data_IF_705363855173
#
_entry.id   IF_705363855173
#
_cell.length_a   1.000
_cell.length_b   1.000
_cell.length_c   1.000
_cell.angle_alpha   90.00
_cell.angle_beta   90.00
_cell.angle_gamma   90.00
#
_symmetry.space_group_name_H-M   'P 1'
#
loop_
_entity.id
_entity.type
_entity.pdbx_description
1 polymer ?
#
# COMPACT_ATOMS: atom_id res chain seq x y z
N UNK A 1 -18.60 -0.09 11.89
CA UNK A 1 -18.43 -0.89 13.02
C UNK A 1 -18.91 -0.96 13.72
N UNK A 2 -19.02 0.04 15.01
CA UNK A 2 -19.56 0.79 16.01
C UNK A 2 -21.09 0.00 16.42
N UNK A 3 -21.85 0.23 15.16
CA UNK A 3 -24.00 -0.29 15.12
C UNK A 3 -23.25 -2.07 14.75
N UNK A 4 -22.61 -2.40 14.12
CA UNK A 4 -22.35 -3.46 13.95
C UNK A 4 -22.02 -4.36 15.01
N UNK A 5 -21.18 -4.12 15.66
CA UNK A 5 -20.55 -4.39 16.93
C UNK A 5 -21.89 -4.75 18.14
N UNK A 6 -22.77 -3.70 17.79
CA UNK A 6 -23.85 -3.10 19.10
C UNK A 6 -24.92 -4.09 18.69
N UNK A 7 -25.33 -3.98 17.78
CA UNK A 7 -26.07 -5.37 16.88
C UNK A 7 -25.53 -6.78 17.69
N UNK A 8 -24.12 -6.94 17.50
CA UNK A 8 -23.71 -8.25 17.94
C UNK A 8 -23.68 -8.40 19.31
N UNK A 9 -23.21 -7.19 19.97
CA UNK A 9 -23.20 -7.40 21.44
C UNK A 9 -24.39 -7.21 22.22
N UNK A 10 -25.64 -6.73 21.95
CA UNK A 10 -27.01 -6.34 22.19
C UNK A 10 -27.96 -7.84 21.95
N UNK A 11 -27.22 -8.75 21.17
CA UNK A 11 -28.28 -10.01 21.05
C UNK A 11 -27.39 -10.49 21.82
N UNK A 12 -28.03 -10.96 23.07
CA UNK A 12 -27.60 -12.04 24.20
C UNK A 12 -28.63 -13.30 24.03
N UNK A 13 -28.03 -14.39 22.99
CA UNK A 13 -28.92 -14.99 23.99
C UNK A 13 -29.83 -15.71 23.04
N UNK A 14 -30.90 -15.46 22.28
CA UNK A 14 -31.98 -16.10 21.60
C UNK A 14 -32.38 -16.28 20.23
N UNK A 15 -32.05 -14.91 19.09
CA UNK A 15 -32.49 -15.64 17.63
C UNK A 15 -31.43 -14.96 16.95
N UNK A 16 -30.09 -14.91 16.71
CA UNK A 16 -29.37 -14.52 15.67
C UNK A 16 -29.86 -15.69 14.41
N UNK A 17 -30.02 -15.19 13.40
CA UNK A 17 -29.52 -16.01 12.41
C UNK A 17 -28.24 -16.61 11.77
N UNK A 18 -27.83 -17.93 11.25
CA UNK A 18 -26.48 -18.13 11.44
C UNK A 18 -25.65 -17.68 10.64
N UNK A 19 -25.67 -16.05 10.16
CA UNK A 19 -24.58 -15.47 9.56
C UNK A 19 -23.94 -15.02 10.77
N UNK A 20 -24.85 -14.90 11.45
CA UNK A 20 -24.61 -13.72 12.88
C UNK A 20 -23.37 -14.25 14.13
N UNK A 21 -24.21 -15.88 14.41
CA UNK A 21 -23.05 -16.79 14.87
C UNK A 21 -21.97 -17.41 14.41
N UNK A 22 -21.75 -17.44 13.23
CA UNK A 22 -20.40 -17.77 12.63
C UNK A 22 -19.00 -16.59 13.03
N UNK A 23 -19.76 -14.76 12.64
CA UNK A 23 -19.12 -13.69 12.85
C UNK A 23 -18.54 -13.22 14.31
N UNK A 24 -19.36 -14.41 15.35
CA UNK A 24 -19.13 -14.23 17.23
C UNK A 24 -18.00 -15.42 16.98
N UNK A 25 -18.07 -16.21 16.64
CA UNK A 25 -17.32 -17.62 16.77
C UNK A 25 -15.97 -17.18 16.15
N UNK A 26 -15.77 -16.89 15.25
CA UNK A 26 -14.62 -16.11 14.25
C UNK A 26 -13.92 -15.24 15.55
N UNK A 27 -14.93 -14.32 15.52
CA UNK A 27 -14.24 -13.06 16.90
C UNK A 27 -13.85 -13.18 17.94
N UNK A 28 -14.90 -13.98 18.22
CA UNK A 28 -15.06 -14.63 20.30
C UNK A 28 -14.16 -15.28 20.63
N UNK A 29 -14.08 -16.47 19.98
CA UNK A 29 -13.47 -17.95 20.63
C UNK A 29 -12.13 -18.34 19.84
N UNK A 30 -11.62 -17.78 18.91
CA UNK A 30 -10.26 -17.95 17.83
C UNK A 30 -10.45 -19.83 17.84
N UNK A 31 -11.72 -20.05 17.94
CA UNK A 31 -12.12 -21.55 17.59
C UNK A 31 -12.58 -21.68 15.78
N UNK A 32 -11.38 -22.56 15.42
CA UNK A 32 -11.69 -22.39 14.25
C UNK A 32 -12.91 -23.42 13.76
N UNK A 33 -14.49 -23.02 13.01
CA UNK A 33 -15.43 -24.05 12.95
C UNK A 33 -15.31 -24.63 12.38
N UNK A 34 -16.34 -25.71 12.20
CA UNK A 34 -16.02 -27.54 11.70
C UNK A 34 -16.45 -27.21 9.85
N UNK A 35 -15.72 -28.10 9.15
CA UNK A 35 -15.23 -27.67 7.72
C UNK A 35 -16.43 -27.35 6.74
N UNK A 36 -17.66 -27.99 7.89
CA UNK A 36 -18.88 -28.04 6.94
C UNK A 36 -20.07 -27.04 7.31
N UNK A 37 -19.54 -26.21 8.00
CA UNK A 37 -20.58 -25.39 8.39
C UNK A 37 -20.74 -23.86 7.65
N UNK A 38 -19.63 -23.62 6.78
CA UNK A 38 -19.70 -22.70 5.55
C UNK A 38 -19.68 -23.21 4.20
N UNK A 39 -20.55 -24.58 4.16
CA UNK A 39 -20.66 -24.79 2.42
C UNK A 39 -22.14 -24.10 2.24
N UNK A 40 -23.16 -23.83 3.35
CA UNK A 40 -24.00 -23.42 3.17
C UNK A 40 -24.46 -21.81 2.85
N UNK A 41 -23.52 -21.03 3.06
CA UNK A 41 -23.06 -19.82 3.18
C UNK A 41 -22.98 -19.00 2.07
N UNK A 42 -24.23 -18.05 0.82
CA UNK A 42 -24.05 -17.57 -0.05
C UNK A 42 -22.45 -16.55 -0.35
N UNK A 43 -22.03 -16.97 -1.73
CA UNK A 43 -21.00 -16.14 -2.07
C UNK A 43 -21.12 -14.73 -1.72
N UNK A 44 -22.14 -13.64 -1.94
CA UNK A 44 -22.76 -12.84 -1.84
C UNK A 44 -22.67 -12.13 -0.24
N UNK A 45 -23.09 -12.76 1.09
CA UNK A 45 -23.03 -12.81 2.19
C UNK A 45 -21.20 -12.81 2.47
N UNK A 46 -20.59 -13.44 1.99
CA UNK A 46 -19.26 -13.80 2.07
C UNK A 46 -18.44 -12.73 2.01
N UNK A 47 -18.70 -12.12 0.45
CA UNK A 47 -18.40 -10.80 -0.06
C UNK A 47 -18.76 -9.47 1.11
N UNK A 48 -20.03 -9.41 1.43
CA UNK A 48 -20.42 -8.55 1.95
C UNK A 48 -19.50 -8.41 3.51
N UNK A 49 -19.32 -9.72 4.01
CA UNK A 49 -18.07 -9.86 5.39
C UNK A 49 -17.14 -9.21 5.00
N UNK A 50 -16.31 -9.88 3.52
CA UNK A 50 -15.02 -9.41 3.23
C UNK A 50 -14.43 -8.07 3.34
N UNK A 51 -15.87 -7.18 2.66
CA UNK A 51 -15.64 -5.71 2.42
C UNK A 51 -15.78 -5.00 3.83
N UNK A 52 -16.14 -5.49 4.95
CA UNK A 52 -16.50 -5.10 5.77
C UNK A 52 -14.76 -5.31 7.06
N UNK A 53 -14.11 -5.97 6.55
CA UNK A 53 -13.01 -6.43 7.47
C UNK A 53 -11.57 -5.73 6.79
N UNK A 54 -10.33 -5.77 7.70
CA UNK A 54 -9.08 -4.92 7.02
C UNK A 54 -8.36 -5.44 6.64
N UNK A 55 -6.88 -5.41 6.03
CA UNK A 55 -6.53 -6.16 5.37
C UNK A 55 -5.39 -7.31 6.68
N UNK A 56 -5.74 -7.46 7.81
CA UNK A 56 -4.91 -8.16 8.52
C UNK A 56 -6.25 -9.31 8.83
N UNK A 57 -7.34 -9.06 9.31
CA UNK A 57 -8.53 -9.72 9.37
C UNK A 57 -8.69 -10.47 8.18
N UNK A 58 -9.31 -9.92 6.83
CA UNK A 58 -9.02 -10.30 5.98
C UNK A 58 -7.90 -11.66 5.57
N UNK A 59 -6.71 -11.46 5.94
CA UNK A 59 -5.53 -12.48 6.16
C UNK A 59 -6.04 -14.09 7.19
N UNK A 60 -6.32 -13.33 8.17
CA UNK A 60 -6.71 -14.49 9.41
C UNK A 60 -7.72 -15.24 8.29
N UNK A 61 -8.72 -14.77 7.69
CA UNK A 61 -9.86 -15.22 7.53
C UNK A 61 -9.92 -16.26 5.70
N UNK A 62 -8.85 -15.44 5.01
CA UNK A 62 -8.67 -16.32 3.75
C UNK A 62 -7.35 -18.01 4.33
N UNK A 63 -7.09 -16.92 5.57
CA UNK A 63 -6.49 -18.90 6.07
C UNK A 63 -7.09 -19.53 7.03
N UNK A 64 -8.03 -19.06 7.39
CA UNK A 64 -9.26 -20.27 7.80
C UNK A 64 -9.90 -21.45 7.33
N UNK A 65 -10.62 -20.69 6.27
CA UNK A 65 -11.39 -21.21 5.24
C UNK A 65 -10.91 -20.93 4.05
N UNK A 66 -10.87 -22.13 3.29
CA UNK A 66 -10.63 -22.49 1.64
C UNK A 66 -11.83 -21.70 0.91
N UNK A 67 -12.63 -21.80 1.23
CA UNK A 67 -14.56 -20.80 0.54
C UNK A 67 -14.07 -19.68 0.68
N UNK A 68 -14.03 -18.74 2.10
CA UNK A 68 -13.59 -17.36 2.18
C UNK A 68 -12.32 -16.84 1.56
N UNK A 69 -11.12 -17.71 1.04
CA UNK A 69 -10.31 -17.53 0.47
C UNK A 69 -10.26 -17.41 -1.20
N UNK A 70 -10.96 -17.78 -1.99
CA UNK A 70 -11.87 -17.32 -3.20
C UNK A 70 -12.23 -16.10 -3.48
N UNK A 71 -13.07 -15.39 -2.34
CA UNK A 71 -13.85 -14.01 -1.93
C UNK A 71 -12.77 -13.09 -1.60
N UNK A 72 -11.66 -13.34 -0.67
CA UNK A 72 -11.11 -12.73 0.02
C UNK A 72 -9.18 -12.14 -0.95
N UNK A 73 -9.02 -13.14 -1.50
CA UNK A 73 -8.02 -13.20 -2.09
C UNK A 73 -7.65 -12.01 -3.28
N UNK A 74 -9.24 -11.91 -4.17
CA UNK A 74 -9.09 -10.65 -4.46
C UNK A 74 -8.75 -9.58 -4.16
N UNK A 75 -9.17 -9.34 -2.89
CA UNK A 75 -9.83 -7.84 -2.12
C UNK A 75 -7.97 -8.29 -1.67
N UNK A 76 -7.45 -8.90 -1.25
CA UNK A 76 -5.92 -8.64 -0.37
C UNK A 76 -4.87 -8.54 -1.70
N UNK A 77 -5.21 -8.76 -2.94
CA UNK A 77 -4.52 -8.26 -3.68
C UNK A 77 -4.62 -6.95 -5.04
N UNK A 78 -6.26 -6.17 -4.62
CA UNK A 78 -6.13 -4.70 -4.74
C UNK A 78 -5.49 -4.39 -4.04
N UNK A 79 -4.78 -3.89 -3.23
CA UNK A 79 -3.94 -3.30 -2.13
C UNK A 79 -3.08 -4.36 -1.65
N UNK A 80 -1.90 -4.17 -2.34
CA UNK A 80 -0.54 -4.70 -1.99
C UNK A 80 0.40 -3.96 -1.52
N UNK A 81 0.51 -4.02 -0.30
CA UNK A 81 1.67 -3.27 1.08
C UNK A 81 2.48 -4.04 0.48
N UNK A 82 4.12 -3.75 0.10
CA UNK A 82 5.26 -4.46 0.22
C UNK A 82 6.52 -3.89 1.24
N UNK A 83 5.96 -3.23 2.51
CA UNK A 83 6.86 -2.14 3.44
C UNK A 83 7.09 -3.21 4.32
N UNK A 84 8.25 -2.99 4.68
CA UNK A 84 9.81 -3.79 5.19
C UNK A 84 8.63 -5.00 6.27
N UNK A 85 8.28 -6.52 5.58
CA UNK A 85 7.72 -6.99 6.31
C UNK A 85 9.14 -8.67 5.69
N UNK A 86 8.87 -9.21 6.72
CA UNK A 86 9.11 -10.55 6.39
C UNK A 86 8.65 -11.96 5.56
N UNK A 87 7.46 -11.15 5.67
CA UNK A 87 6.60 -11.62 4.62
C UNK A 87 6.20 -10.79 2.93
N UNK A 88 6.54 -9.44 2.75
CA UNK A 88 6.59 -8.99 1.63
C UNK A 88 7.62 -9.85 1.01
N UNK A 89 8.32 -10.37 0.82
CA UNK A 89 8.98 -11.36 0.10
C UNK A 89 8.63 -12.33 -0.74
N UNK A 90 7.59 -12.72 0.18
CA UNK A 90 6.71 -13.73 -0.43
C UNK A 90 5.23 -12.87 -1.04
N UNK A 91 4.71 -11.92 -0.56
CA UNK A 91 3.96 -11.52 -1.51
C UNK A 91 4.25 -10.54 -2.76
N UNK A 92 5.53 -10.52 -2.43
CA UNK A 92 6.14 -9.58 -4.04
C UNK A 92 6.72 -11.46 -5.26
N UNK A 93 6.86 -12.20 -4.91
CA UNK A 93 7.14 -13.49 -5.16
C UNK A 93 5.85 -13.94 -5.53
N UNK A 94 4.88 -14.12 -5.20
CA UNK A 94 3.34 -14.23 -5.60
C UNK A 94 2.84 -12.96 -6.30
N UNK A 95 3.26 -12.11 -6.32
CA UNK A 95 3.05 -10.76 -7.54
C UNK A 95 4.48 -10.93 -8.34
N UNK A 96 4.93 -11.99 -8.49
CA UNK A 96 5.75 -12.19 -9.80
C UNK A 96 5.18 -12.99 -10.69
N UNK A 97 4.76 -14.53 -10.30
CA UNK A 97 4.38 -15.53 -10.95
C UNK A 97 3.09 -15.87 -10.86
N UNK A 98 2.29 -14.97 -10.54
CA UNK A 98 0.72 -14.83 -10.18
C UNK A 98 -0.08 -14.39 -11.92
N UNK A 99 -0.39 -14.86 -12.45
CA UNK A 99 -1.73 -13.76 -13.61
C UNK A 99 -2.64 -12.94 -12.76
N UNK A 100 -2.96 -13.14 -11.93
CA UNK A 100 -4.49 -12.47 -10.76
C UNK A 100 -3.27 -10.79 -10.46
N UNK A 101 -2.05 -10.87 -10.32
CA UNK A 101 -1.54 -9.46 -10.58
C UNK A 101 -2.13 -8.44 -11.19
N UNK A 102 -3.17 -8.72 -12.37
CA UNK A 102 -3.86 -7.43 -13.35
C UNK A 102 -4.80 -7.00 -12.15
N UNK A 103 -5.37 -7.73 -11.03
CA UNK A 103 -6.57 -7.06 -10.09
C UNK A 103 -5.92 -5.90 -9.62
N UNK A 104 -4.47 -5.75 -9.22
CA UNK A 104 -3.38 -4.89 -8.19
C UNK A 104 -3.84 -3.38 -8.49
N UNK A 105 -4.87 -2.90 -8.00
CA UNK A 105 -5.39 -1.19 -8.00
C UNK A 105 -4.05 -0.24 -7.34
N UNK A 106 -3.58 -0.78 -6.29
CA UNK A 106 -2.66 -0.01 -5.53
C UNK A 106 -1.37 -0.71 -4.69
N UNK A 107 -0.42 -0.17 -4.93
CA UNK A 107 0.78 -0.97 -4.52
C UNK A 107 1.54 0.27 -3.93
N UNK A 108 1.73 -0.46 -2.52
CA UNK A 108 2.96 0.31 -1.87
C UNK A 108 4.13 -0.27 -1.57
N UNK A 109 5.72 0.47 -1.78
CA UNK A 109 6.57 -0.15 -1.62
C UNK A 109 7.32 0.74 -0.85
N UNK A 110 7.41 1.36 0.90
CA UNK A 110 8.26 2.09 1.57
C UNK A 110 9.29 1.84 1.58
N UNK A 111 10.10 0.56 2.05
CA UNK A 111 11.60 0.55 2.43
C UNK A 111 11.76 -0.90 1.89
N UNK A 112 12.75 -1.54 0.85
CA UNK A 112 13.28 -2.71 1.13
C UNK A 112 14.50 -2.79 1.68
N UNK A 113 14.25 -2.70 3.01
CA UNK A 113 15.41 -3.03 4.03
C UNK A 113 15.46 -4.32 4.99
N UNK A 114 15.41 -5.63 3.94
CA UNK A 114 15.40 -6.87 5.06
C UNK A 114 17.16 -6.68 5.31
N UNK A 115 17.27 -6.79 6.38
CA UNK A 115 18.68 -6.83 6.70
C UNK A 115 19.50 -8.17 6.49
N UNK A 116 20.43 -7.64 5.43
CA UNK A 116 21.67 -9.10 5.36
C UNK A 116 21.74 -8.74 3.68
N UNK A 117 22.33 -8.03 3.04
CA UNK A 117 23.10 -8.14 2.04
C UNK A 117 22.60 -8.22 0.57
N UNK A 118 21.48 -9.12 0.49
CA UNK A 118 21.05 -9.16 -1.24
C UNK A 118 19.87 -8.48 -1.48
N UNK A 119 19.07 -7.69 -0.73
CA UNK A 119 17.72 -7.31 -1.38
C UNK A 119 17.48 -6.09 -2.02
N UNK A 120 18.69 -5.73 -2.38
CA UNK A 120 18.69 -4.48 -3.36
C UNK A 120 18.03 -4.70 -5.12
N UNK A 121 17.40 -5.96 -5.10
CA UNK A 121 17.01 -6.74 -6.32
C UNK A 121 15.55 -6.86 -6.33
N UNK A 122 14.80 -6.22 -5.51
CA UNK A 122 13.35 -6.34 -5.40
C UNK A 122 12.26 -5.66 -6.42
N UNK A 123 12.74 -4.03 -6.52
CA UNK A 123 12.24 -3.51 -7.63
C UNK A 123 12.45 -3.65 -8.95
N UNK A 124 13.60 -4.36 -9.34
CA UNK A 124 14.14 -4.65 -10.37
C UNK A 124 13.29 -5.80 -11.33
N UNK A 125 13.27 -6.64 -10.06
CA UNK A 125 12.37 -7.39 -10.04
C UNK A 125 10.42 -7.67 -10.50
N UNK A 126 10.02 -6.58 -10.30
CA UNK A 126 8.51 -6.37 -10.62
C UNK A 126 8.62 -6.12 -11.82
N UNK A 127 7.56 -6.58 -12.67
CA UNK A 127 7.43 -6.58 -14.13
C UNK A 127 5.89 -5.51 -13.59
N UNK A 128 6.37 -4.24 -14.12
CA UNK A 128 4.88 -3.53 -13.69
C UNK A 128 4.07 -2.86 -14.83
N UNK A 129 4.65 -3.69 -16.15
CA UNK A 129 3.60 -3.84 -17.21
C UNK A 129 2.68 -4.36 -16.69
N UNK A 130 2.85 -5.58 -15.74
CA UNK A 130 2.11 -6.86 -16.03
C UNK A 130 0.57 -6.21 -14.85
N UNK A 131 0.65 -5.13 -13.94
CA UNK A 131 0.44 -4.31 -13.48
C UNK A 131 -0.95 -3.64 -13.92
N UNK A 132 -1.90 -4.23 -14.78
CA UNK A 132 -2.83 -3.57 -15.82
C UNK A 132 -4.02 -2.91 -15.04
N UNK A 133 -4.54 -3.14 -14.05
CA UNK A 133 -5.37 -2.05 -12.90
C UNK A 133 -4.79 -1.26 -12.12
N UNK A 134 -3.32 -1.16 -12.23
CA UNK A 134 -2.68 -0.42 -10.95
C UNK A 134 -2.73 1.21 -11.57
N UNK A 135 -3.62 1.65 -10.49
CA UNK A 135 -4.05 3.24 -10.73
C UNK A 135 -3.40 4.05 -9.56
N UNK A 136 -2.79 3.76 -8.31
CA UNK A 136 -2.13 4.05 -7.42
C UNK A 136 -0.66 3.14 -7.22
N UNK A 137 0.84 4.15 -6.98
CA UNK A 137 1.77 3.53 -6.77
C UNK A 137 2.18 4.79 -5.54
N UNK A 138 2.35 3.93 -4.39
CA UNK A 138 2.98 4.55 -3.28
C UNK A 138 4.79 3.87 -3.26
N UNK A 139 5.53 4.69 -3.55
CA UNK A 139 6.99 4.59 -3.01
C UNK A 139 8.04 5.28 -2.79
N UNK A 140 8.45 4.54 -1.97
CA UNK A 140 9.79 5.73 -1.24
C UNK A 140 10.61 6.17 -2.03
N UNK A 141 11.44 7.38 -1.45
CA UNK A 141 12.03 7.81 -2.65
C UNK A 141 13.33 7.48 -2.72
N UNK A 142 13.90 6.93 -1.87
CA UNK A 142 15.30 5.96 -1.83
C UNK A 142 14.83 4.65 -2.52
N UNK A 143 13.66 4.51 -2.58
CA UNK A 143 13.89 3.41 -3.75
C UNK A 143 13.48 3.03 -5.24
N UNK A 144 13.00 4.82 -5.64
CA UNK A 144 12.85 5.31 -6.62
C UNK A 144 14.35 5.50 -7.22
N UNK A 145 15.01 6.45 -6.34
CA UNK A 145 16.72 6.65 -6.65
C UNK A 145 17.83 5.58 -7.18
N UNK A 146 17.29 4.31 -6.17
CA UNK A 146 17.94 3.22 -6.45
C UNK A 146 17.39 2.55 -7.88
N UNK A 147 16.38 2.15 -8.01
CA UNK A 147 15.91 1.75 -9.20
C UNK A 147 16.68 2.68 -10.66
N UNK A 148 16.69 3.90 -10.34
CA UNK A 148 17.14 5.10 -11.18
C UNK A 148 18.72 4.14 -11.58
N UNK A 149 19.22 4.18 -10.32
CA UNK A 149 21.42 3.97 -10.47
C UNK A 149 21.45 3.16 -10.73
N UNK A 150 20.69 2.10 -10.69
CA UNK A 150 20.30 0.11 -11.58
C UNK A 150 20.40 0.30 -12.54
N UNK A 151 19.34 0.78 -13.22
CA UNK A 151 18.71 0.47 -14.28
C UNK A 151 19.53 1.86 -15.48
N UNK A 152 19.62 2.90 -15.25
CA UNK A 152 19.69 3.84 -16.12
C UNK A 152 18.59 4.39 -16.65
N UNK A 153 17.47 3.69 -15.96
CA UNK A 153 15.95 4.16 -17.47
C UNK A 153 15.09 4.59 -16.43
N UNK A 154 14.22 5.59 -16.71
CA UNK A 154 12.97 6.31 -15.94
C UNK A 154 12.30 4.91 -15.55
N UNK A 155 11.56 5.09 -14.14
CA UNK A 155 10.41 4.32 -13.93
C UNK A 155 9.44 3.90 -14.30
N UNK A 156 9.11 5.63 -15.02
CA UNK A 156 8.15 6.13 -15.91
C UNK A 156 7.64 4.82 -17.29
N UNK A 157 8.94 4.70 -17.60
CA UNK A 157 8.67 3.93 -18.90
C UNK A 157 8.07 2.38 -18.43
N UNK A 158 8.27 1.73 -17.75
CA UNK A 158 7.58 0.62 -17.29
C UNK A 158 6.42 0.59 -16.29
N UNK A 159 5.99 1.72 -15.81
CA UNK A 159 4.55 1.81 -14.81
C UNK A 159 3.85 1.38 -15.90
N UNK A 160 2.40 1.34 -15.58
CA UNK A 160 1.32 0.92 -16.98
C UNK A 160 0.75 2.58 -17.12
N UNK A 161 0.10 2.47 -18.40
CA UNK A 161 -0.16 3.85 -18.51
C UNK A 161 -1.60 4.46 -17.80
N UNK A 162 -2.36 3.52 -17.30
CA UNK A 162 -3.22 4.05 -16.50
C UNK A 162 -3.19 4.49 -14.99
N UNK A 163 -1.67 4.60 -14.64
CA UNK A 163 -1.22 4.77 -13.83
C UNK A 163 -1.85 6.42 -13.06
N UNK A 164 -2.52 6.65 -12.17
CA UNK A 164 -3.47 7.95 -11.97
C UNK A 164 -2.87 8.36 -10.85
N UNK A 165 -2.21 7.73 -9.97
CA UNK A 165 -1.07 8.48 -8.55
C UNK A 165 0.02 7.99 -8.08
N UNK A 166 0.90 9.00 -8.08
CA UNK A 166 2.19 8.15 -7.65
C UNK A 166 2.75 9.34 -6.63
N UNK A 167 2.67 8.53 -5.30
CA UNK A 167 2.83 8.83 -4.01
C UNK A 167 4.45 8.73 -3.83
N UNK A 168 5.34 9.87 -3.62
CA UNK A 168 6.72 9.24 -3.28
C UNK A 168 7.13 9.69 -1.87
N UNK A 169 6.85 8.70 -0.60
CA UNK A 169 7.46 9.02 0.50
C UNK A 169 8.80 8.91 0.55
N UNK A 170 9.44 10.25 1.08
CA UNK A 170 10.38 10.44 1.19
C UNK A 170 10.66 10.62 3.61
N UNK A 171 11.16 9.06 3.44
CA UNK A 171 11.33 9.24 4.80
C UNK A 171 13.18 8.90 4.90
N UNK A 172 13.19 8.85 6.06
CA UNK A 172 14.96 8.85 6.61
C UNK A 172 15.67 7.64 6.17
N UNK A 173 16.49 7.47 5.93
CA UNK A 173 17.98 9.02 5.63
C UNK A 173 17.52 9.58 4.97
N UNK A 174 17.81 10.78 5.03
CA UNK A 174 17.99 11.82 3.98
C UNK A 174 18.12 12.24 2.44
N UNK A 175 17.46 12.44 1.82
CA UNK A 175 17.98 12.16 0.25
C UNK A 175 18.95 12.92 0.23
N UNK A 176 19.95 12.66 0.13
CA UNK A 176 21.39 13.73 -0.13
C UNK A 176 21.46 14.48 -1.51
N UNK A 177 20.81 14.06 -2.73
CA UNK A 177 20.53 14.55 -3.74
C UNK A 177 18.63 14.68 -4.08
N UNK A 178 18.53 15.60 -3.29
CA UNK A 178 17.20 16.45 -3.79
C UNK A 178 16.59 16.68 -5.19
N UNK A 179 17.81 17.48 -5.64
CA UNK A 179 17.59 17.88 -7.11
C UNK A 179 17.13 16.53 -7.82
N UNK A 180 18.08 15.55 -7.64
CA UNK A 180 18.11 13.84 -8.64
C UNK A 180 16.80 13.48 -8.45
N UNK A 181 16.19 13.48 -7.34
CA UNK A 181 14.91 13.58 -7.27
C UNK A 181 13.48 14.13 -8.04
N UNK A 182 13.83 15.24 -7.81
CA UNK A 182 12.86 16.40 -8.52
C UNK A 182 13.26 15.80 -10.10
N UNK A 183 14.10 15.86 -10.41
CA UNK A 183 14.61 15.53 -11.66
C UNK A 183 13.66 14.53 -11.91
N UNK A 184 13.97 13.09 -11.47
CA UNK A 184 13.02 12.11 -11.83
C UNK A 184 11.14 11.97 -11.82
N UNK A 185 10.83 13.16 -10.89
CA UNK A 185 9.54 13.33 -10.92
C UNK A 185 9.05 14.06 -12.12
N UNK A 186 10.12 15.35 -12.66
CA UNK A 186 9.66 15.87 -14.22
C UNK A 186 9.85 15.15 -15.19
N UNK A 187 10.11 13.55 -15.07
CA UNK A 187 11.08 13.05 -16.20
C UNK A 187 9.21 12.25 -16.70
N UNK A 188 8.96 11.44 -15.14
CA UNK A 188 8.08 10.52 -15.24
C UNK A 188 6.61 11.69 -15.32
N UNK A 189 6.37 12.96 -15.00
CA UNK A 189 5.43 13.59 -15.64
C UNK A 189 5.59 13.49 -17.30
N UNK A 190 6.50 13.90 -17.68
CA UNK A 190 6.87 14.35 -19.16
C UNK A 190 7.10 13.03 -20.21
N UNK A 191 7.28 11.96 -19.18
CA UNK A 191 6.87 10.65 -20.31
C UNK A 191 5.33 10.04 -20.37
N UNK A 192 4.66 10.54 -19.06
CA UNK A 192 3.16 9.77 -19.26
C UNK A 192 2.08 11.09 -18.41
N UNK A 193 2.06 11.97 -19.66
CA UNK A 193 1.30 13.06 -19.40
C UNK A 193 -0.25 12.61 -18.99
N UNK A 194 -0.66 12.00 -20.00
CA UNK A 194 -2.31 11.62 -19.74
C UNK A 194 -3.01 11.17 -19.13
N UNK A 195 -2.66 10.49 -18.30
CA UNK A 195 -3.15 9.47 -17.52
C UNK A 195 -2.81 9.86 -15.59
N UNK A 196 -2.06 10.55 -15.63
CA UNK A 196 -1.18 10.83 -14.15
C UNK A 196 -2.16 11.89 -13.91
N UNK A 197 -3.29 11.71 -12.88
CA UNK A 197 -3.94 13.25 -12.19
C UNK A 197 -2.93 13.71 -11.33
N UNK A 198 -2.49 12.71 -10.24
CA UNK A 198 -1.47 13.59 -9.11
C UNK A 198 -0.11 13.04 -9.19
N UNK A 199 0.81 13.62 -8.53
CA UNK A 199 1.59 13.43 -7.81
C UNK A 199 1.88 14.01 -5.96
N UNK A 200 2.15 13.26 -5.56
CA UNK A 200 2.62 13.44 -4.21
C UNK A 200 3.64 13.23 -3.44
N UNK A 201 3.92 14.14 -2.65
CA UNK A 201 4.89 13.34 -2.24
C UNK A 201 4.89 14.28 -0.53
N UNK A 202 5.15 12.83 0.25
CA UNK A 202 5.29 13.16 1.68
C UNK A 202 7.19 13.34 1.77
N UNK A 203 7.46 14.37 3.00
CA UNK A 203 8.65 15.07 3.46
C UNK A 203 8.83 15.04 4.36
N UNK A 204 9.90 15.18 5.31
CA UNK A 204 10.21 15.93 6.42
C UNK A 204 11.30 16.67 5.91
N UNK A 205 11.93 16.96 5.07
CA UNK A 205 13.31 17.45 5.13
C UNK A 205 12.84 18.65 3.77
N UNK A 206 12.18 18.67 3.09
CA UNK A 206 11.49 19.58 1.80
C UNK A 206 11.66 20.52 2.06
N UNK A 207 12.19 21.56 2.50
CA UNK A 207 11.84 23.31 2.68
C UNK A 207 12.06 24.02 1.58
N UNK A 208 11.95 23.71 0.45
CA UNK A 208 12.25 24.44 -0.91
C UNK A 208 10.55 24.46 -0.76
N UNK A 209 10.41 25.98 -1.34
CA UNK A 209 9.61 26.85 -2.18
C UNK A 209 9.32 26.12 -3.71
N UNK A 210 8.92 25.31 -3.68
CA UNK A 210 9.05 24.35 -5.25
C UNK A 210 8.12 24.78 -6.08
N UNK A 211 7.79 26.52 -6.47
CA UNK A 211 6.81 26.94 -7.43
C UNK A 211 6.97 26.44 -9.00
N UNK A 212 8.64 26.52 -8.60
CA UNK A 212 9.38 25.98 -10.38
C UNK A 212 8.22 24.51 -10.52
N UNK A 213 8.54 23.56 -9.80
CA UNK A 213 7.96 22.40 -9.91
C UNK A 213 6.40 22.46 -10.02
N UNK A 214 5.57 23.35 -9.14
CA UNK A 214 3.90 23.40 -9.14
C UNK A 214 3.74 23.92 -10.68
N UNK A 215 4.60 24.84 -11.41
CA UNK A 215 4.45 25.34 -12.40
C UNK A 215 4.58 24.53 -13.41
N UNK A 216 5.44 23.68 -13.45
CA UNK A 216 6.06 22.87 -14.70
C UNK A 216 4.69 21.82 -14.29
N UNK A 217 4.38 21.49 -13.71
CA UNK A 217 2.99 19.83 -13.10
C UNK A 217 1.98 21.10 -13.82
N UNK A 218 1.34 22.40 -13.33
CA UNK A 218 0.19 22.93 -13.49
C UNK A 218 0.01 23.27 -15.02
N UNK A 219 1.32 23.57 -15.53
CA UNK A 219 1.45 23.26 -17.26
C UNK A 219 0.83 21.90 -18.11
N UNK A 220 1.28 21.27 -17.44
CA UNK A 220 1.41 19.21 -17.81
C UNK A 220 -0.66 19.16 -17.65
N UNK A 221 -1.20 19.49 -16.72
CA UNK A 221 -2.57 19.19 -15.86
C UNK A 221 -2.18 18.32 -14.74
N UNK A 222 -1.26 18.20 -14.15
CA UNK A 222 -0.84 16.83 -13.03
C UNK A 222 -0.78 18.01 -11.68
N UNK A 223 -1.92 17.55 -10.93
CA UNK A 223 -1.64 18.12 -9.76
C UNK A 223 -0.54 17.97 -8.88
N UNK A 224 0.15 18.53 -8.10
CA UNK A 224 1.03 18.21 -7.16
C UNK A 224 0.67 18.31 -5.77
N UNK A 225 0.67 17.70 -4.74
CA UNK A 225 0.48 17.39 -3.40
C UNK A 225 1.88 17.69 -2.64
N UNK A 226 2.13 18.43 -1.79
CA UNK A 226 3.71 18.52 -1.33
C UNK A 226 3.20 18.37 0.37
N UNK A 227 3.27 16.74 0.76
CA UNK A 227 2.61 17.09 2.21
C UNK A 227 4.10 17.26 3.29
N UNK A 228 3.84 17.64 3.61
CA UNK A 228 4.86 18.30 5.14
C UNK A 228 4.66 17.10 6.56
N UNK A 229 5.13 16.53 6.52
CA UNK A 229 5.15 15.36 7.72
C UNK A 229 5.36 16.47 8.94
N UNK A 230 4.66 16.56 9.37
CA UNK A 230 4.73 17.66 11.15
C UNK A 230 6.05 16.46 11.34
N UNK A 231 7.24 17.28 12.35
CA UNK A 231 8.41 16.61 13.06
C UNK A 231 6.99 16.01 13.82
N UNK A 232 7.62 14.61 15.01
CA UNK A 232 6.95 13.96 15.55
C UNK A 232 7.32 14.46 16.93
N UNK A 233 6.00 15.65 17.48
CA UNK A 233 6.37 16.13 18.71
C UNK A 233 6.23 14.65 19.89
N UNK A 234 7.17 15.20 20.98
CA UNK A 234 6.80 14.25 21.61
C UNK A 234 5.54 14.55 22.50
N UNK A 235 5.30 13.77 23.93
CA UNK A 235 4.01 14.02 24.00
C UNK A 235 3.61 14.84 25.09
N UNK A 236 4.71 16.06 25.24
CA UNK A 236 4.46 17.33 25.42
C UNK A 236 4.82 18.41 24.22
N UNK A 237 4.62 17.87 23.02
CA UNK A 237 4.46 19.02 21.88
C UNK A 237 5.49 19.38 21.71
N UNK A 238 7.27 19.32 21.81
CA UNK A 238 8.55 19.53 21.68
C UNK A 238 8.84 18.85 20.62
N UNK A 239 9.82 19.74 19.49
CA UNK A 239 10.28 19.15 18.64
C UNK A 239 11.03 17.81 19.06
N UNK A 240 11.31 16.73 18.47
CA UNK A 240 11.89 14.96 19.10
C UNK A 240 13.40 15.97 18.37
N UNK A 241 14.01 16.24 19.13
CA UNK A 241 15.36 17.39 18.36
C UNK A 241 16.65 15.49 18.53
N UNK A 242 16.78 15.21 16.86
CA UNK A 242 17.63 13.75 16.67
C UNK A 242 18.48 14.46 17.78
N UNK A 243 19.00 13.31 18.14
CA UNK A 243 20.31 13.54 19.70
C UNK A 243 22.03 13.59 19.01
N UNK A 244 21.66 14.62 17.41
CA UNK A 244 22.73 14.54 16.46
C UNK A 244 23.30 16.01 17.22
N UNK A 245 22.98 17.09 18.11
CA UNK A 245 23.62 18.11 18.36
C UNK A 245 24.49 17.99 19.93
N UNK A 246 25.16 16.86 20.52
CA UNK A 246 25.82 16.65 21.37
C UNK A 246 27.38 15.98 20.60
N UNK A 247 27.98 16.82 19.90
CA UNK A 247 29.03 16.75 19.54
C UNK A 247 29.68 18.17 19.31
#
# INVERSE_FOLDING_TARGET
MKVLLRALRSCSKACLSAPYQLLACIFRFRTIPPKDSFSTVPTEIMEMIADNLNTKELTYLGLACRRFRSVVEPRLLKTVDITSHTKAYGLALVLKNDQRQQNTKTLKISKLSLGGISDRVQLLKFVFSRLLMLNKLEISAAALLEYRRNTRIPLAKFLPSQLQHLHVEEHAPRIEDVHFLRRELVNYIRTKPRALGSISVSTKTFQGDDRALKEIYAKMGVKVIVEHEDPERDAWGNDCLSDSEWL
#
